data_IF_406265136186
#
_entry.id   IF_406265136186
#
_cell.length_a   1.000
_cell.length_b   1.000
_cell.length_c   1.000
_cell.angle_alpha   90.00
_cell.angle_beta   90.00
_cell.angle_gamma   90.00
#
_symmetry.space_group_name_H-M   'P 1'
#
loop_
_entity.id
_entity.type
_entity.pdbx_description
1 polymer ?
#
# COMPACT_ATOMS: atom_id res chain seq x y z
N UNK A 1 9.93 12.25 -20.21
CA UNK A 1 9.19 11.93 -18.96
C UNK A 1 10.02 10.75 -18.51
N UNK A 2 9.49 10.49 -17.07
CA UNK A 2 10.87 9.49 -16.46
C UNK A 2 10.65 8.11 -16.66
N UNK A 3 8.65 7.84 -17.59
CA UNK A 3 8.26 6.38 -17.55
C UNK A 3 7.88 6.38 -19.17
N UNK A 4 7.97 7.55 -19.90
CA UNK A 4 8.42 6.72 -21.04
C UNK A 4 9.10 5.48 -21.83
N UNK A 5 10.18 5.55 -21.46
CA UNK A 5 10.82 4.24 -21.30
C UNK A 5 10.09 3.19 -20.90
N UNK A 6 9.41 3.26 -20.36
CA UNK A 6 8.71 1.88 -19.17
C UNK A 6 7.61 1.64 -20.70
N UNK A 7 6.75 2.73 -21.32
CA UNK A 7 5.77 2.18 -22.51
C UNK A 7 6.25 2.34 -23.77
N UNK A 8 7.18 2.32 -24.14
CA UNK A 8 7.86 2.02 -25.70
C UNK A 8 8.31 0.84 -25.67
N UNK A 9 8.77 0.42 -25.03
CA UNK A 9 9.21 -1.60 -25.19
C UNK A 9 7.63 -2.50 -25.62
N UNK A 10 8.18 -2.94 -26.30
CA UNK A 10 7.04 -3.99 -26.96
C UNK A 10 6.31 -4.33 -26.08
N UNK A 11 6.79 -4.89 -25.30
CA UNK A 11 6.85 -6.55 -24.63
C UNK A 11 6.14 -5.52 -22.95
N UNK A 12 6.42 -4.36 -22.95
CA UNK A 12 6.46 -3.67 -21.59
C UNK A 12 7.44 -3.67 -21.04
N UNK A 13 7.72 -2.96 -20.05
CA UNK A 13 8.90 -3.49 -18.88
C UNK A 13 8.07 -3.35 -17.60
N UNK A 14 8.67 -3.72 -16.30
CA UNK A 14 8.80 -4.10 -14.97
C UNK A 14 9.56 -3.12 -14.40
N UNK A 15 9.34 -1.71 -13.72
CA UNK A 15 9.30 -0.79 -13.22
C UNK A 15 9.31 -1.24 -11.60
N UNK A 16 10.46 -0.73 -10.70
CA UNK A 16 10.21 -0.95 -9.18
C UNK A 16 10.62 0.60 -8.93
N UNK A 17 9.83 1.55 -8.07
CA UNK A 17 9.97 2.44 -7.50
C UNK A 17 9.80 2.04 -6.27
N UNK A 18 10.89 2.65 -4.90
CA UNK A 18 10.57 2.95 -3.63
C UNK A 18 10.03 4.16 -3.14
N UNK A 19 9.12 4.23 -2.43
CA UNK A 19 8.62 5.66 -2.09
C UNK A 19 7.76 5.91 -3.31
N UNK A 20 6.80 5.89 -3.92
CA UNK A 20 6.63 6.63 -5.20
C UNK A 20 5.81 8.13 -5.24
N UNK A 21 4.98 7.81 -3.33
CA UNK A 21 4.49 8.89 -2.49
C UNK A 21 5.80 10.10 -2.59
N UNK A 22 6.43 9.73 -2.17
CA UNK A 22 7.95 10.98 -1.65
C UNK A 22 8.09 11.95 -2.40
N UNK A 23 7.71 13.15 -2.37
CA UNK A 23 7.42 14.37 -3.17
C UNK A 23 6.45 14.28 -4.53
N UNK A 24 4.98 13.42 -3.84
CA UNK A 24 4.14 13.61 -4.93
C UNK A 24 3.34 14.38 -4.34
N UNK A 25 2.21 14.72 -4.85
CA UNK A 25 0.85 14.98 -4.56
C UNK A 25 -0.22 14.37 -5.08
N UNK A 26 -1.28 13.61 -4.05
CA UNK A 26 -1.66 12.62 -3.89
C UNK A 26 -2.43 12.52 -5.47
N UNK A 27 -2.97 13.50 -6.06
CA UNK A 27 -3.39 13.38 -7.49
C UNK A 27 -2.67 13.35 -8.17
N UNK A 28 -1.25 13.46 -8.12
CA UNK A 28 -0.21 12.96 -9.33
C UNK A 28 0.26 11.71 -9.35
N UNK A 29 0.51 10.99 -8.11
CA UNK A 29 0.29 9.53 -8.22
C UNK A 29 -0.89 8.99 -8.22
N UNK A 30 -1.73 9.37 -7.79
CA UNK A 30 -3.24 8.76 -9.02
C UNK A 30 -3.12 8.96 -10.36
N UNK A 31 -2.70 9.75 -10.73
CA UNK A 31 -2.31 10.12 -12.07
C UNK A 31 -1.18 9.16 -12.83
N UNK A 32 -0.52 8.85 -12.32
CA UNK A 32 0.44 8.23 -12.67
C UNK A 32 0.44 6.57 -12.62
N UNK A 33 -0.47 6.23 -11.46
CA UNK A 33 -1.37 4.81 -11.37
C UNK A 33 -2.34 4.85 -12.40
N UNK A 34 -3.14 5.56 -12.44
CA UNK A 34 -3.87 5.78 -13.73
C UNK A 34 -3.34 5.19 -15.25
N UNK A 35 -2.35 5.68 -15.27
CA UNK A 35 -1.44 5.71 -16.76
C UNK A 35 -1.61 4.39 -16.79
N UNK A 36 -0.61 3.71 -16.30
CA UNK A 36 -0.35 2.15 -15.90
C UNK A 36 -1.66 1.25 -16.42
N UNK A 37 -3.05 1.79 -15.43
CA UNK A 37 -3.92 0.73 -15.90
C UNK A 37 -4.69 1.37 -17.08
N UNK A 38 -4.30 2.24 -17.70
CA UNK A 38 -5.26 2.52 -19.50
C UNK A 38 -4.46 1.99 -20.42
N UNK A 39 -5.04 1.07 -20.81
CA UNK A 39 -4.44 0.82 -22.58
C UNK A 39 -3.43 1.22 -23.37
N UNK A 40 -4.52 3.11 -23.72
CA UNK A 40 -4.02 3.78 -24.33
C UNK A 40 -2.80 4.50 -24.07
N UNK A 41 -2.46 4.67 -22.62
CA UNK A 41 -1.14 4.75 -22.21
C UNK A 41 -0.14 4.02 -21.81
N UNK A 42 -0.87 2.48 -21.55
CA UNK A 42 0.35 1.58 -21.67
C UNK A 42 -0.10 0.38 -22.51
N UNK A 43 0.16 0.58 -23.99
CA UNK A 43 -0.38 -0.03 -24.90
C UNK A 43 0.50 -1.59 -24.74
N UNK A 44 1.78 -1.73 -24.14
CA UNK A 44 2.33 -2.79 -23.94
C UNK A 44 2.89 -3.71 -22.78
N UNK A 45 1.67 -3.27 -22.12
CA UNK A 45 1.53 -3.53 -20.56
C UNK A 45 2.84 -3.76 -19.59
N UNK A 46 3.63 -2.52 -19.34
CA UNK A 46 4.52 -2.37 -18.60
C UNK A 46 3.64 -1.96 -17.19
N UNK A 47 4.65 -2.42 -16.15
CA UNK A 47 4.04 -2.71 -14.43
C UNK A 47 4.96 -2.11 -13.91
N UNK A 48 4.14 -1.05 -12.79
CA UNK A 48 4.90 -0.71 -12.07
C UNK A 48 4.59 -1.38 -10.16
N UNK A 49 5.46 -1.62 -10.11
CA UNK A 49 5.95 -2.11 -8.76
C UNK A 49 6.08 -1.23 -7.88
N UNK A 50 5.94 -0.25 -6.57
CA UNK A 50 5.99 0.57 -6.01
C UNK A 50 5.67 0.20 -4.50
N UNK A 51 6.21 1.03 -3.41
CA UNK A 51 5.89 1.16 -2.10
C UNK A 51 5.38 2.13 -1.66
N UNK A 52 4.70 2.35 -0.70
CA UNK A 52 3.96 3.88 -0.52
C UNK A 52 3.55 4.27 1.17
N UNK A 53 4.03 5.45 1.96
CA UNK A 53 3.07 5.24 3.01
C UNK A 53 1.73 5.95 2.94
N UNK A 54 1.65 6.41 1.47
CA UNK A 54 0.26 7.13 1.36
C UNK A 54 -0.82 6.68 1.10
N UNK A 55 -2.28 6.40 1.78
CA UNK A 55 -3.21 5.78 1.84
C UNK A 55 -4.16 6.13 1.22
N UNK A 56 -4.08 7.42 0.31
CA UNK A 56 -5.07 7.66 -1.07
C UNK A 56 -5.37 7.01 -1.87
N UNK A 57 -4.59 6.24 -2.63
CA UNK A 57 -5.25 5.84 -3.38
C UNK A 57 -5.78 4.15 -2.76
N UNK A 58 -4.96 3.79 -1.85
CA UNK A 58 -6.13 2.55 -1.37
C UNK A 58 -7.33 2.57 -1.63
N UNK A 59 -7.77 2.38 -2.50
CA UNK A 59 -9.08 2.00 -3.04
C UNK A 59 -9.41 1.26 -4.11
N UNK A 60 -10.61 0.43 -4.26
CA UNK A 60 -11.32 -0.39 -4.70
C UNK A 60 -11.14 0.34 -6.36
N UNK A 61 -11.46 1.50 -6.48
CA UNK A 61 -11.39 2.12 -7.61
C UNK A 61 -10.03 2.36 -8.37
N UNK A 62 -8.98 2.31 -7.53
CA UNK A 62 -7.71 1.87 -8.43
C UNK A 62 -7.26 0.80 -8.55
N UNK A 63 -7.30 -0.27 -7.17
CA UNK A 63 -6.67 -1.10 -7.23
C UNK A 63 -7.62 -2.57 -7.36
N UNK A 64 -7.59 -3.37 -7.42
CA UNK A 64 -8.06 -5.04 -7.47
C UNK A 64 -7.31 -5.26 -6.05
N UNK A 65 -7.80 -6.27 -5.35
CA UNK A 65 -7.34 -6.65 -3.86
C UNK A 65 -5.86 -7.64 -4.20
N UNK A 66 -5.99 -8.49 -5.42
CA UNK A 66 -4.38 -9.08 -5.63
C UNK A 66 -3.46 -8.43 -6.21
N UNK A 67 -3.37 -6.59 -6.96
CA UNK A 67 -2.79 -5.32 -6.58
C UNK A 67 -1.99 -4.91 -5.41
N UNK A 68 -2.95 -4.98 -3.77
CA UNK A 68 -2.63 -4.52 -3.04
C UNK A 68 -2.00 -5.70 -2.11
N UNK A 69 -0.56 -5.29 -1.65
CA UNK A 69 -0.05 -5.64 -0.57
C UNK A 69 0.41 -5.34 0.38
N UNK A 70 0.74 -6.13 1.35
CA UNK A 70 0.56 -5.05 3.63
C UNK A 70 2.32 -5.83 3.45
N UNK A 71 3.25 -5.18 4.63
CA UNK A 71 4.18 -5.74 4.78
C UNK A 71 3.78 -5.32 6.58
N UNK A 72 3.92 -6.27 7.38
CA UNK A 72 3.55 -6.57 9.32
C UNK A 72 4.79 -6.68 9.51
N UNK A 73 5.29 -6.33 10.87
CA UNK A 73 6.39 -6.61 11.41
C UNK A 73 5.53 -7.32 12.01
N UNK A 74 6.46 -8.68 12.66
CA UNK A 74 6.19 -10.03 13.46
C UNK A 74 6.86 -9.52 15.25
N UNK A 75 6.11 -10.32 15.59
CA UNK A 75 6.69 -10.00 17.37
C UNK A 75 8.05 -10.59 17.44
N UNK A 76 8.58 -11.55 16.54
CA UNK A 76 10.22 -12.63 16.31
C UNK A 76 10.86 -11.32 15.47
N UNK A 77 10.66 -10.44 15.18
CA UNK A 77 11.41 -9.58 14.50
C UNK A 77 10.95 -9.35 13.05
N UNK A 78 10.64 -10.37 12.31
CA UNK A 78 10.73 -10.79 11.11
C UNK A 78 9.33 -9.68 10.07
N UNK A 79 9.74 -10.00 8.71
CA UNK A 79 8.85 -9.09 8.19
C UNK A 79 7.78 -10.30 7.37
N UNK A 80 6.03 -9.37 7.56
CA UNK A 80 5.48 -10.60 6.85
C UNK A 80 4.78 -9.74 5.39
N UNK A 81 4.74 -10.17 4.10
CA UNK A 81 3.93 -9.70 2.78
C UNK A 81 3.23 -10.34 2.50
N UNK A 82 1.99 -9.72 2.70
CA UNK A 82 0.71 -10.69 1.83
C UNK A 82 -0.14 -9.73 1.12
N UNK A 83 -0.96 -10.50 -0.02
CA UNK A 83 -1.78 -9.72 -0.57
C UNK A 83 -3.06 -9.50 0.27
N UNK A 84 -4.24 -8.69 -0.16
CA UNK A 84 -5.20 -8.29 0.31
C UNK A 84 -6.02 -9.55 -0.18
N UNK A 85 -6.51 -9.68 -1.28
CA UNK A 85 -6.74 -11.39 -1.79
C UNK A 85 -6.62 -12.17 -0.92
N UNK A 86 -6.00 -12.92 -0.37
CA UNK A 86 -5.31 -13.31 0.43
C UNK A 86 -5.53 -13.79 2.04
N UNK A 87 -5.55 -12.08 2.48
CA UNK A 87 -5.89 -12.15 3.53
C UNK A 87 -7.33 -12.25 4.00
N UNK A 88 -7.81 -13.51 5.28
CA UNK A 88 -8.80 -13.58 5.70
C UNK A 88 -9.44 -12.84 6.91
N UNK A 89 -10.38 -12.29 7.38
CA UNK A 89 -11.11 -11.83 8.41
C UNK A 89 -11.16 -12.23 9.07
N UNK A 90 -11.30 -12.01 10.76
CA UNK A 90 -12.01 -13.31 12.04
C UNK A 90 -12.66 -14.27 11.46
N UNK A 91 -13.64 -13.77 10.77
CA UNK A 91 -14.55 -14.87 10.80
C UNK A 91 -14.12 -15.80 9.42
N UNK A 92 -12.88 -15.95 9.14
CA UNK A 92 -12.38 -16.94 8.01
C UNK A 92 -12.70 -16.48 6.64
N UNK A 93 -13.78 -15.26 6.29
CA UNK A 93 -13.57 -14.93 4.97
C UNK A 93 -12.72 -14.23 4.35
N UNK A 94 -13.06 -13.78 2.80
CA UNK A 94 -11.99 -13.40 2.31
C UNK A 94 -12.60 -11.60 1.97
N UNK A 95 -11.68 -10.63 2.19
CA UNK A 95 -12.50 -9.08 1.70
C UNK A 95 -13.34 -8.95 0.73
N UNK A 96 -14.14 -8.82 1.09
CA UNK A 96 -14.82 -8.37 -0.26
C UNK A 96 -14.53 -7.05 -1.62
N UNK A 97 -14.86 -7.10 -2.60
CA UNK A 97 -14.24 -6.49 -3.59
C UNK A 97 -14.75 -5.40 -4.19
N UNK A 98 -15.68 -4.89 -2.75
CA UNK A 98 -16.47 -3.50 -2.59
C UNK A 98 -16.55 -2.65 -1.63
N UNK A 99 -14.92 -3.29 -0.19
CA UNK A 99 -14.69 -3.02 0.58
C UNK A 99 -14.69 -1.74 0.54
N UNK A 100 -14.69 -0.91 1.84
CA UNK A 100 -13.60 0.28 1.97
C UNK A 100 -12.26 0.15 1.98
N UNK A 101 -10.97 -0.17 1.63
CA UNK A 101 -9.97 -0.65 1.68
C UNK A 101 -9.23 -0.01 2.77
N UNK A 102 -8.94 1.51 1.86
CA UNK A 102 -8.34 2.47 3.38
C UNK A 102 -8.73 2.98 4.37
N UNK A 103 -10.40 2.53 4.64
CA UNK A 103 -10.93 3.16 5.99
C UNK A 103 -10.63 1.38 6.46
N UNK A 104 -10.73 0.39 6.04
CA UNK A 104 -11.14 -0.75 6.98
C UNK A 104 -9.15 -1.06 7.49
N UNK A 105 -8.17 -0.36 6.35
CA UNK A 105 -6.98 -0.40 7.00
C UNK A 105 -6.53 0.38 7.91
N UNK A 106 -7.17 1.90 8.11
CA UNK A 106 -6.87 2.45 9.09
C UNK A 106 -7.60 1.81 10.51
N UNK A 107 -8.56 1.20 10.34
CA UNK A 107 -9.63 0.72 11.31
C UNK A 107 -8.48 -0.45 12.10
N UNK A 108 -7.41 -0.32 11.38
CA UNK A 108 -6.11 -2.14 11.74
C UNK A 108 -6.84 -3.42 10.98
N UNK A 109 -7.86 -3.40 10.49
CA UNK A 109 -8.27 -5.01 10.03
C UNK A 109 -7.47 -5.85 9.00
N UNK A 110 -6.53 -5.20 8.86
CA UNK A 110 -5.78 -5.73 7.52
C UNK A 110 -4.09 -5.77 8.31
N UNK A 111 -3.87 -5.44 9.27
CA UNK A 111 -2.70 -5.47 10.09
C UNK A 111 -2.15 -4.34 9.41
N UNK A 112 -0.74 -4.00 9.90
CA UNK A 112 0.31 -3.01 9.20
C UNK A 112 0.36 -2.10 9.89
N UNK A 113 -0.91 -1.29 10.42
CA UNK A 113 -0.86 0.13 11.32
C UNK A 113 0.24 0.31 12.31
N UNK A 114 0.49 1.25 12.84
CA UNK A 114 1.34 1.15 14.22
C UNK A 114 0.97 1.31 15.72
N UNK A 115 0.70 0.45 15.99
CA UNK A 115 -0.01 0.24 17.48
C UNK A 115 1.15 0.90 18.42
N UNK A 116 0.78 2.13 18.71
CA UNK A 116 0.96 3.42 19.38
C UNK A 116 0.64 2.86 20.91
N UNK A 117 1.51 2.01 21.45
CA UNK A 117 1.49 1.68 23.39
C UNK A 117 1.51 3.19 23.26
N UNK A 118 0.70 3.40 24.48
CA UNK A 118 1.31 4.81 25.15
C UNK A 118 2.42 4.99 25.79
N UNK A 119 3.21 5.64 24.85
CA UNK A 119 4.30 6.59 25.02
C UNK A 119 4.37 7.23 26.37
N UNK A 120 4.77 6.52 27.83
CA UNK A 120 4.86 7.11 28.99
C UNK A 120 5.82 8.21 29.16
N UNK A 121 5.92 9.26 28.23
CA UNK A 121 6.58 10.51 28.05
C UNK A 121 7.39 10.92 28.80
N UNK A 122 6.35 10.95 30.49
CA UNK A 122 6.55 12.04 31.36
C UNK A 122 6.58 10.37 32.49
N UNK A 123 7.93 10.07 32.99
CA UNK A 123 7.99 9.13 33.57
C UNK A 123 7.93 9.87 35.50
N UNK A 124 6.81 9.06 35.85
CA UNK A 124 6.18 9.35 36.95
C UNK A 124 7.69 9.20 37.87
N UNK A 125 8.20 10.51 38.67
CA UNK A 125 9.20 10.19 39.42
C UNK A 125 8.35 10.13 40.36
N UNK A 126 7.85 9.25 40.91
CA UNK A 126 7.72 8.92 42.36
C UNK A 126 8.82 8.44 43.20
N UNK A 127 9.97 9.61 43.44
CA UNK A 127 11.10 8.89 44.46
C UNK A 127 10.12 8.69 45.50
N UNK A 128 10.24 7.52 46.12
CA UNK A 128 9.91 6.97 47.34
C UNK A 128 10.42 7.86 48.36
N UNK A 129 9.08 8.60 49.16
CA UNK A 129 9.76 9.05 50.91
C UNK A 129 8.94 7.84 51.67
#
# INVERSE_FOLDING_TARGET
MVFDHAFEKQNGSVIFIDELDTKLHPLLLRYVITMFHDEKTNPHNAQLIYTTHDNYTLTKDVFRRDQIWFVEKQKDLTAELYSLAEYKLDDDRKVRNDASYNKDYLLGKYGGVPVLKEFNMWGNSNETE
#
